data_IF_125706366469
#
_entry.id   IF_125706366469
#
_cell.length_a   1.000
_cell.length_b   1.000
_cell.length_c   1.000
_cell.angle_alpha   90.00
_cell.angle_beta   90.00
_cell.angle_gamma   90.00
#
_symmetry.space_group_name_H-M   'P 1'
#
loop_
_entity.id
_entity.type
_entity.pdbx_description
1 polymer ?
#
# COMPACT_ATOMS: atom_id res chain seq x y z
N UNK A 1 21.40 5.09 -13.92
CA UNK A 1 19.56 4.78 -14.14
C UNK A 1 19.53 4.00 -15.71
N UNK A 2 19.08 2.79 -16.02
CA UNK A 2 18.91 2.49 -16.59
C UNK A 2 18.09 2.61 -17.19
N UNK A 3 17.75 2.67 -18.88
CA UNK A 3 17.07 3.11 -19.64
C UNK A 3 15.53 2.76 -19.59
N UNK A 4 15.51 1.04 -19.19
CA UNK A 4 14.22 0.63 -19.08
C UNK A 4 14.20 1.10 -17.48
N UNK A 5 14.29 1.52 -16.49
CA UNK A 5 13.92 2.25 -15.05
C UNK A 5 13.25 3.58 -15.51
N UNK A 6 13.95 4.40 -16.29
CA UNK A 6 13.10 5.92 -16.09
C UNK A 6 11.91 5.65 -16.89
N UNK A 7 11.89 4.61 -18.01
CA UNK A 7 10.80 4.66 -18.83
C UNK A 7 9.67 4.53 -18.09
N UNK A 8 9.81 3.46 -17.17
CA UNK A 8 8.88 3.08 -15.76
C UNK A 8 8.65 3.68 -14.95
N UNK A 9 9.29 4.62 -14.38
CA UNK A 9 9.17 5.81 -13.94
C UNK A 9 7.87 6.50 -14.59
N UNK A 10 8.74 7.24 -15.34
CA UNK A 10 7.43 8.15 -16.41
C UNK A 10 6.19 7.45 -16.45
N UNK A 11 6.35 6.11 -17.01
CA UNK A 11 4.37 5.64 -16.69
C UNK A 11 3.77 5.79 -15.86
N UNK A 12 4.57 5.20 -14.43
CA UNK A 12 4.71 5.31 -13.12
C UNK A 12 3.47 6.64 -12.92
N UNK A 13 4.36 7.72 -13.02
CA UNK A 13 4.10 8.75 -12.94
C UNK A 13 2.77 9.78 -14.07
N UNK A 14 3.19 9.55 -14.89
CA UNK A 14 1.96 9.84 -15.61
C UNK A 14 0.09 8.85 -15.07
N UNK A 15 0.40 7.54 -14.54
CA UNK A 15 -0.87 6.96 -13.87
C UNK A 15 -1.11 7.41 -13.35
N UNK A 16 -0.10 7.76 -12.03
CA UNK A 16 -0.92 8.60 -10.86
C UNK A 16 -1.35 9.54 -11.15
N UNK A 17 -0.80 10.10 -12.06
CA UNK A 17 -1.47 11.94 -12.53
C UNK A 17 -3.03 11.40 -12.94
N UNK A 18 -3.38 10.60 -13.79
CA UNK A 18 -4.39 10.21 -14.52
C UNK A 18 -5.77 9.73 -13.28
N UNK A 19 -4.74 8.98 -12.43
CA UNK A 19 -5.99 9.11 -11.09
C UNK A 19 -6.26 10.14 -10.36
N UNK A 20 -5.25 11.02 -10.29
CA UNK A 20 -5.75 12.56 -9.74
C UNK A 20 -6.47 13.28 -10.40
N UNK A 21 -6.08 13.05 -11.58
CA UNK A 21 -6.96 14.10 -12.73
C UNK A 21 -8.51 14.28 -12.59
N UNK A 22 -9.09 12.99 -12.01
CA UNK A 22 -10.36 12.91 -12.13
C UNK A 22 -11.07 12.69 -10.80
N UNK A 23 -12.35 12.25 -10.24
CA UNK A 23 -12.66 11.70 -8.70
C UNK A 23 -11.93 10.48 -8.40
N UNK A 24 -11.15 9.98 -7.86
CA UNK A 24 -10.46 9.22 -6.84
C UNK A 24 -11.41 8.37 -5.47
N UNK A 25 -11.90 7.18 -6.22
CA UNK A 25 -12.81 6.34 -5.02
C UNK A 25 -11.45 4.87 -4.59
N UNK A 26 -11.29 5.02 -4.04
CA UNK A 26 -10.81 3.95 -2.98
C UNK A 26 -11.45 2.91 -1.97
N UNK A 27 -11.09 1.96 -2.16
CA UNK A 27 -12.16 1.30 -1.68
C UNK A 27 -11.10 -0.14 -0.72
N UNK A 28 -11.06 0.05 0.45
CA UNK A 28 -10.35 -0.91 1.30
C UNK A 28 -10.46 -2.73 1.25
N UNK A 29 -9.36 -2.90 0.59
CA UNK A 29 -9.49 -4.68 0.33
C UNK A 29 -9.07 -5.25 1.82
N UNK A 30 -8.57 -6.59 0.91
CA UNK A 30 -7.78 -7.47 2.01
C UNK A 30 -9.09 -8.21 2.87
N UNK A 31 -8.23 -9.06 3.30
CA UNK A 31 -8.83 -10.24 4.48
C UNK A 31 -10.40 -9.03 5.05
N UNK A 32 -10.01 -8.56 5.87
CA UNK A 32 -10.80 -7.87 6.64
C UNK A 32 -12.02 -6.88 5.87
N UNK A 33 -11.75 -6.22 4.21
CA UNK A 33 -13.03 -5.67 3.26
C UNK A 33 -13.39 -6.34 2.88
N UNK A 34 -13.36 -7.76 2.37
CA UNK A 34 -13.92 -8.85 2.07
C UNK A 34 -14.76 -9.37 2.58
N UNK A 35 -14.32 -9.54 3.81
CA UNK A 35 -15.14 -9.92 4.90
C UNK A 35 -16.91 -8.87 5.15
N UNK A 36 -16.47 -7.47 5.17
CA UNK A 36 -17.50 -6.44 5.44
C UNK A 36 -17.74 -6.21 4.29
N UNK A 37 -17.55 -6.68 3.06
CA UNK A 37 -18.35 -6.57 1.78
C UNK A 37 -17.87 -5.74 1.13
N UNK A 38 -16.54 -5.18 0.60
CA UNK A 38 -15.77 -4.33 -0.15
C UNK A 38 -16.07 -4.44 -1.46
N UNK A 39 -16.51 -5.66 -2.16
CA UNK A 39 -16.63 -5.85 -3.18
C UNK A 39 -18.49 -5.29 -3.67
N UNK A 40 -19.24 -5.32 -3.29
CA UNK A 40 -20.68 -5.21 -3.73
C UNK A 40 -20.38 -3.94 -3.33
N UNK A 41 -19.94 -2.96 -2.82
CA UNK A 41 -19.38 -1.47 -2.68
C UNK A 41 -18.70 -1.07 -3.84
N UNK A 42 -17.34 -1.43 -4.38
CA UNK A 42 -17.10 -1.61 -5.29
C UNK A 42 -17.98 -1.28 -6.61
N UNK A 43 -18.41 -2.39 -6.44
CA UNK A 43 -19.99 -3.14 -8.07
C UNK A 43 -20.44 -1.43 -7.83
N UNK A 44 -21.35 -1.42 -6.68
CA UNK A 44 -22.12 -0.21 -6.34
C UNK A 44 -21.75 1.31 -6.56
N UNK A 45 -20.05 1.44 -6.20
CA UNK A 45 -19.51 2.56 -7.42
C UNK A 45 -19.58 2.50 -8.50
N UNK A 46 -19.09 1.82 -9.09
CA UNK A 46 -18.84 1.28 -10.69
C UNK A 46 -20.17 1.58 -11.61
N UNK A 47 -21.22 0.80 -10.95
CA UNK A 47 -23.21 0.79 -11.43
C UNK A 47 -23.11 2.62 -11.24
N UNK A 48 -23.01 2.90 -10.60
CA UNK A 48 -23.58 5.00 -9.82
C UNK A 48 -22.78 5.29 -10.85
N UNK A 49 -21.46 5.50 -10.61
CA UNK A 49 -20.76 6.40 -12.20
C UNK A 49 -21.38 5.88 -13.53
N UNK A 50 -21.73 4.83 -13.85
CA UNK A 50 -22.17 4.54 -14.89
C UNK A 50 -23.52 5.22 -15.40
N UNK A 51 -24.36 4.61 -14.60
CA UNK A 51 -25.51 4.72 -14.55
C UNK A 51 -25.95 6.47 -14.37
N UNK A 52 -25.32 7.22 -13.81
CA UNK A 52 -24.94 8.91 -13.39
C UNK A 52 -24.31 9.57 -14.42
N UNK A 53 -23.65 8.98 -15.61
CA UNK A 53 -22.97 9.63 -15.99
C UNK A 53 -21.61 10.77 -15.40
N UNK A 54 -21.16 10.07 -14.60
CA UNK A 54 -20.07 10.98 -13.55
C UNK A 54 -18.77 9.99 -13.96
N UNK A 55 -17.96 10.93 -13.79
CA UNK A 55 -16.26 10.51 -13.86
C UNK A 55 -15.88 10.18 -12.96
N UNK A 56 -14.87 9.46 -12.98
CA UNK A 56 -14.54 8.48 -11.96
C UNK A 56 -13.74 7.17 -11.74
N UNK A 57 -12.65 7.34 -10.89
CA UNK A 57 -12.01 6.23 -10.59
C UNK A 57 -12.04 5.14 -9.49
N UNK A 58 -12.42 4.19 -9.57
CA UNK A 58 -12.82 3.47 -8.45
C UNK A 58 -11.59 1.86 -8.62
N UNK A 59 -10.97 2.30 -7.35
CA UNK A 59 -10.06 1.51 -6.89
C UNK A 59 -9.87 0.32 -5.75
N UNK A 60 -9.71 -0.73 -6.32
CA UNK A 60 -9.45 -1.58 -4.82
C UNK A 60 -7.82 -1.20 -4.30
N UNK A 61 -8.10 -1.21 -3.59
CA UNK A 61 -6.49 -0.73 -2.21
C UNK A 61 -6.47 -1.68 -1.45
N UNK A 62 -5.22 -1.65 -0.70
CA UNK A 62 -5.00 -2.83 0.27
C UNK A 62 -5.77 -2.14 1.25
N UNK A 63 -5.78 -2.92 2.62
CA UNK A 63 -6.49 -2.52 3.98
C UNK A 63 -5.71 -1.46 4.09
N UNK A 64 -6.70 -0.73 5.07
CA UNK A 64 -6.10 0.56 6.16
C UNK A 64 -5.40 0.42 7.61
N UNK A 65 -6.00 -1.14 7.41
CA UNK A 65 -5.82 -1.56 8.88
C UNK A 65 -7.02 -0.78 10.01
N UNK A 66 -7.72 -0.55 9.84
CA UNK A 66 -9.19 0.25 10.96
C UNK A 66 -10.05 -0.75 10.19
N UNK A 67 -9.87 -2.46 10.73
CA UNK A 67 -10.94 -3.26 10.25
C UNK A 67 -12.12 -2.99 11.30
N UNK A 68 -12.64 -2.25 11.96
CA UNK A 68 -13.86 -2.07 12.46
C UNK A 68 -14.51 -0.97 11.65
N UNK A 69 -14.11 0.03 11.16
CA UNK A 69 -14.58 0.72 9.87
C UNK A 69 -14.53 0.37 8.39
N UNK A 70 -14.24 -1.08 8.20
CA UNK A 70 -14.35 -1.34 6.79
C UNK A 70 -16.22 -2.01 6.40
N UNK A 71 -16.78 -1.63 5.07
CA UNK A 71 -15.74 -1.38 4.13
C UNK A 71 -15.42 0.44 4.17
N UNK A 72 -14.21 0.49 4.26
CA UNK A 72 -13.70 1.94 4.50
C UNK A 72 -13.60 2.36 3.14
N UNK A 73 -13.95 3.18 2.63
CA UNK A 73 -13.97 4.23 1.12
C UNK A 73 -13.52 5.62 1.45
N UNK A 74 -12.55 6.30 0.96
CA UNK A 74 -12.17 7.33 0.93
C UNK A 74 -12.31 7.71 -0.72
N UNK A 75 -12.25 9.60 -0.86
CA UNK A 75 -12.88 10.06 -2.19
C UNK A 75 -12.23 11.32 -2.02
N UNK A 76 -11.19 11.59 -3.32
CA UNK A 76 -10.55 12.37 -3.26
C UNK A 76 -11.26 13.16 -4.59
N UNK A 77 -11.81 14.38 -5.17
CA UNK A 77 -11.76 14.90 -5.47
C UNK A 77 -10.57 15.39 -6.45
N UNK A 78 -10.25 16.16 -8.04
CA UNK A 78 -8.92 16.74 -7.65
C UNK A 78 -7.73 17.85 -7.22
N UNK A 79 -8.81 18.54 -7.08
CA UNK A 79 -8.51 19.78 -6.08
C UNK A 79 -9.23 19.73 -4.51
N UNK A 80 -9.76 18.71 -4.28
CA UNK A 80 -10.38 18.55 -3.15
C UNK A 80 -9.86 17.84 -2.05
N UNK A 81 -10.12 17.74 -0.62
CA UNK A 81 -9.63 16.52 0.32
C UNK A 81 -9.37 15.40 -0.26
N UNK A 82 -8.99 14.49 0.54
CA UNK A 82 -8.98 13.20 0.49
C UNK A 82 -10.31 12.79 1.91
N UNK A 83 -11.10 12.38 1.43
CA UNK A 83 -11.89 12.21 2.42
C UNK A 83 -12.56 10.46 3.04
N UNK A 84 -12.21 9.88 4.42
CA UNK A 84 -12.64 8.64 4.59
C UNK A 84 -14.20 8.56 4.78
N UNK A 85 -14.94 7.67 4.68
CA UNK A 85 -16.37 6.98 5.10
C UNK A 85 -16.20 5.31 5.57
N UNK A 86 -16.41 5.30 6.58
CA UNK A 86 -16.28 3.89 7.46
C UNK A 86 -17.52 3.45 7.44
N UNK A 87 -17.48 2.07 7.15
CA UNK A 87 -18.57 1.18 7.38
C UNK A 87 -19.78 1.59 6.06
N UNK A 88 -19.45 1.70 5.07
CA UNK A 88 -20.21 2.33 3.92
C UNK A 88 -20.72 0.59 3.52
N UNK A 89 -21.93 1.09 3.10
CA UNK A 89 -23.04 0.41 2.35
C UNK A 89 -23.42 0.66 0.71
N UNK A 90 -23.60 -0.21 -0.04
CA UNK A 90 -24.05 0.01 -0.67
C UNK A 90 -25.42 1.15 -1.64
N UNK A 91 -25.84 0.89 -0.56
CA UNK A 91 -27.28 1.88 -0.31
C UNK A 91 -26.75 3.10 -0.46
N UNK A 92 -26.11 3.66 0.31
CA UNK A 92 -24.88 4.97 0.71
C UNK A 92 -24.58 5.02 -0.80
N UNK A 93 -24.14 4.49 -1.72
CA UNK A 93 -22.86 4.78 -2.51
C UNK A 93 -23.91 6.13 -3.43
N UNK A 94 -24.83 5.76 -4.12
CA UNK A 94 -25.73 7.13 -4.73
C UNK A 94 -25.72 8.51 -4.30
N UNK A 95 -25.72 8.29 -2.72
CA UNK A 95 -25.83 9.78 -2.18
C UNK A 95 -24.25 10.08 -2.03
N UNK A 96 -23.27 9.49 -1.89
CA UNK A 96 -21.80 9.91 -1.93
C UNK A 96 -21.15 10.38 -3.41
N UNK A 97 -21.85 9.64 -4.51
CA UNK A 97 -21.47 10.23 -5.96
C UNK A 97 -21.98 11.04 -6.04
N UNK A 98 -22.95 11.47 -5.90
CA UNK A 98 -23.92 12.75 -6.25
C UNK A 98 -23.79 14.04 -5.10
N UNK A 99 -23.39 13.77 -4.14
CA UNK A 99 -23.06 14.98 -3.27
C UNK A 99 -21.20 15.44 -3.64
N UNK A 100 -20.41 14.09 -3.08
CA UNK A 100 -19.08 14.12 -2.99
C UNK A 100 -18.55 14.03 -4.75
N UNK A 101 -18.53 13.15 -5.72
CA UNK A 101 -17.97 12.71 -6.60
C UNK A 101 -18.68 13.84 -7.19
N UNK A 102 -19.60 14.23 -7.86
CA UNK A 102 -20.22 15.29 -9.04
C UNK A 102 -20.76 16.19 -8.83
N UNK A 103 -21.48 16.72 -7.08
CA UNK A 103 -20.98 17.77 -6.23
C UNK A 103 -19.98 18.57 -5.43
N UNK A 104 -18.46 17.88 -5.93
CA UNK A 104 -17.06 18.09 -5.24
C UNK A 104 -17.28 18.81 -3.95
N UNK A 105 -18.64 18.33 -2.91
CA UNK A 105 -18.94 18.48 -1.45
C UNK A 105 -18.89 17.06 -0.64
N UNK A 106 -17.93 17.33 0.14
CA UNK A 106 -17.73 15.85 1.05
C UNK A 106 -19.28 15.84 1.95
N UNK A 107 -19.28 14.30 2.36
CA UNK A 107 -21.01 14.39 2.70
C UNK A 107 -20.27 14.17 4.44
N UNK A 108 -20.66 15.47 5.24
CA UNK A 108 -19.50 15.50 6.40
C UNK A 108 -20.31 15.21 7.44
N UNK A 109 -21.70 14.68 7.42
CA UNK A 109 -22.42 13.95 8.45
C UNK A 109 -21.97 12.30 8.00
N UNK A 110 -21.37 12.16 7.33
CA UNK A 110 -21.14 10.10 7.04
C UNK A 110 -19.39 10.27 7.36
N UNK A 111 -19.12 11.33 6.89
CA UNK A 111 -17.03 11.92 7.42
C UNK A 111 -16.52 11.13 7.97
N UNK A 112 -15.58 9.69 8.30
CA UNK A 112 -14.61 9.43 9.08
C UNK A 112 -13.80 10.32 9.16
N UNK A 113 -13.00 10.41 8.62
CA UNK A 113 -11.49 11.19 8.68
C UNK A 113 -11.14 11.98 7.38
N UNK A 114 -10.68 13.07 7.42
CA UNK A 114 -9.87 13.41 5.85
C UNK A 114 -8.40 13.80 6.30
N UNK A 115 -7.55 14.13 4.98
CA UNK A 115 -6.61 14.45 4.71
C UNK A 115 -6.85 15.97 3.93
N UNK A 116 -6.14 17.20 4.10
CA UNK A 116 -6.28 18.30 3.81
C UNK A 116 -5.62 18.50 1.52
N UNK A 117 -6.31 18.95 1.00
CA UNK A 117 -5.51 19.31 0.12
C UNK A 117 -4.45 20.07 -0.05
N UNK A 118 -4.34 20.69 0.45
CA UNK A 118 -3.51 21.41 1.08
C UNK A 118 -2.91 21.84 2.16
N UNK A 119 -1.83 22.03 2.68
CA UNK A 119 -1.00 22.36 4.21
C UNK A 119 -2.35 23.90 4.37
N UNK A 120 -2.83 23.35 5.83
CA UNK A 120 -3.56 24.51 6.32
C UNK A 120 -5.00 24.40 6.01
N UNK A 121 -5.54 23.93 5.25
CA UNK A 121 -6.77 23.66 4.70
C UNK A 121 -7.77 22.56 5.43
N UNK A 122 -8.80 23.17 6.40
CA UNK A 122 -9.85 22.48 7.61
C UNK A 122 -11.16 22.19 6.93
N UNK A 123 -11.35 21.15 6.88
CA UNK A 123 -12.65 20.74 6.58
C UNK A 123 -13.72 20.61 8.43
N UNK A 124 -14.30 21.56 7.99
CA UNK A 124 -15.07 21.89 9.37
C UNK A 124 -16.03 20.98 9.62
N UNK A 125 -15.70 20.28 11.04
CA UNK A 125 -16.91 19.12 11.71
C UNK A 125 -16.50 17.65 10.86
N UNK A 126 -15.34 17.55 10.78
CA UNK A 126 -14.51 16.13 10.58
C UNK A 126 -13.07 16.48 10.93
N UNK A 127 -12.86 15.14 11.64
CA UNK A 127 -10.79 15.21 11.89
C UNK A 127 -10.37 14.56 11.38
N UNK A 128 -8.93 15.53 11.44
CA UNK A 128 -8.20 15.20 10.30
C UNK A 128 -8.09 13.57 10.82
N UNK A 129 -7.39 12.61 9.54
CA UNK A 129 -7.45 11.26 9.73
C UNK A 129 -5.91 10.58 10.66
N UNK A 130 -4.98 11.75 10.26
CA UNK A 130 -3.66 11.77 11.38
C UNK A 130 -3.89 11.66 12.99
N UNK A 131 -4.80 12.40 13.29
CA UNK A 131 -5.04 12.98 14.21
C UNK A 131 -6.24 11.77 15.17
N UNK A 132 -6.66 11.06 14.29
CA UNK A 132 -7.75 10.10 15.20
C UNK A 132 -6.64 8.91 15.93
N UNK A 133 -7.45 9.09 17.27
CA UNK A 133 -6.19 8.19 18.38
C UNK A 133 -5.82 6.77 17.68
N UNK A 134 -6.48 6.03 17.11
CA UNK A 134 -5.91 4.67 16.42
C UNK A 134 -4.75 5.08 15.47
N UNK A 135 -4.88 6.03 14.47
CA UNK A 135 -4.10 6.90 13.40
C UNK A 135 -2.64 6.73 14.61
N UNK A 136 -2.85 8.57 14.97
CA UNK A 136 -1.94 8.94 16.10
C UNK A 136 -0.40 8.22 16.65
N UNK A 137 -1.22 7.07 17.42
CA UNK A 137 -0.48 6.65 17.42
C UNK A 137 0.91 5.36 16.72
N UNK A 138 0.34 5.76 15.54
CA UNK A 138 1.26 4.85 14.76
C UNK A 138 2.58 5.40 14.15
N UNK A 139 3.23 4.96 13.71
CA UNK A 139 4.56 5.16 12.58
C UNK A 139 4.78 4.18 11.37
N UNK A 140 3.89 4.28 10.73
CA UNK A 140 3.60 3.60 9.66
C UNK A 140 4.96 3.91 8.52
N UNK A 141 5.87 2.86 8.88
CA UNK A 141 7.04 2.55 7.67
C UNK A 141 6.98 0.97 6.68
N UNK A 142 6.40 -0.30 7.40
CA UNK A 142 5.62 -1.26 6.89
C UNK A 142 4.60 -1.38 5.92
N UNK A 143 3.78 -0.45 6.72
CA UNK A 143 2.25 -0.28 5.94
C UNK A 143 2.01 0.99 5.60
N UNK A 144 3.42 1.41 4.95
CA UNK A 144 3.04 3.19 4.21
C UNK A 144 2.04 2.79 3.00
N UNK A 145 2.24 2.30 1.99
CA UNK A 145 1.69 2.17 0.94
C UNK A 145 -0.61 1.38 1.35
N UNK A 146 -0.52 1.11 2.53
CA UNK A 146 -1.30 0.41 3.09
C UNK A 146 -2.62 1.38 3.04
N UNK A 147 -4.16 1.42 1.79
CA UNK A 147 -4.92 2.11 2.02
C UNK A 147 -4.72 3.34 0.77
N UNK A 148 -3.64 3.10 0.11
CA UNK A 148 -3.05 4.32 -0.93
C UNK A 148 -3.14 3.61 -2.64
N UNK A 149 -2.90 2.65 -2.59
CA UNK A 149 -2.18 1.85 -3.59
C UNK A 149 -2.99 0.81 -3.85
N UNK A 150 -3.62 0.62 -5.05
CA UNK A 150 -3.83 -0.97 -5.39
C UNK A 150 -2.37 -1.81 -5.83
N UNK A 151 -2.56 -2.96 -4.48
CA UNK A 151 -1.64 -3.99 -4.61
C UNK A 151 -1.28 -4.16 -5.92
N UNK A 152 -1.74 -4.91 -6.92
CA UNK A 152 -1.85 -5.27 -8.38
C UNK A 152 -1.18 -4.67 -9.41
N UNK A 153 -1.22 -3.16 -8.92
CA UNK A 153 -0.78 -1.75 -9.76
C UNK A 153 0.46 -1.95 -9.80
N UNK A 154 1.65 -2.38 -10.29
CA UNK A 154 3.02 -1.94 -9.92
C UNK A 154 2.84 -0.39 -10.16
N UNK A 155 2.50 0.18 -11.46
CA UNK A 155 2.77 1.33 -11.79
C UNK A 155 2.43 2.65 -10.45
N UNK A 156 1.17 2.35 -9.93
CA UNK A 156 1.01 3.02 -8.65
C UNK A 156 2.23 2.49 -7.71
N UNK A 157 2.57 1.81 -7.51
CA UNK A 157 3.79 0.81 -6.47
C UNK A 157 4.91 2.10 -6.60
N UNK A 158 5.55 1.92 -8.06
CA UNK A 158 6.87 3.04 -8.52
C UNK A 158 6.29 4.16 -8.14
N UNK A 159 5.53 4.96 -8.48
CA UNK A 159 5.00 5.85 -8.48
C UNK A 159 5.32 6.84 -6.80
N UNK A 160 4.68 5.80 -6.38
CA UNK A 160 5.11 5.84 -4.25
C UNK A 160 6.59 5.22 -4.02
N UNK A 161 7.36 5.71 -4.63
CA UNK A 161 8.96 5.10 -4.32
C UNK A 161 9.13 4.18 -4.33
N UNK A 162 8.43 2.97 -4.71
CA UNK A 162 8.51 1.46 -4.98
C UNK A 162 9.87 1.22 -5.88
N UNK A 163 10.23 0.13 -5.56
CA UNK A 163 11.68 -0.71 -6.49
C UNK A 163 13.36 0.95 -6.32
N UNK A 164 12.81 2.15 -6.00
CA UNK A 164 14.10 3.21 -5.57
C UNK A 164 15.30 2.63 -5.39
N UNK A 165 15.24 1.75 -4.11
CA UNK A 165 16.41 0.87 -3.38
C UNK A 165 17.17 -0.17 -4.52
N UNK A 166 16.09 -0.93 -4.94
CA UNK A 166 16.25 -1.89 -6.08
C UNK A 166 17.02 -0.78 -7.34
N UNK A 167 16.55 0.21 -7.75
CA UNK A 167 17.33 1.03 -8.60
C UNK A 167 18.79 1.14 -7.96
N UNK A 168 18.60 2.21 -6.91
CA UNK A 168 19.99 2.43 -6.40
C UNK A 168 21.27 1.49 -6.18
N UNK A 169 20.68 0.23 -5.88
CA UNK A 169 21.50 -1.17 -5.63
C UNK A 169 21.89 -1.33 -6.82
N UNK A 170 21.38 -1.49 -8.03
CA UNK A 170 21.72 -2.17 -9.33
C UNK A 170 22.24 -1.00 -10.57
N UNK A 171 22.36 0.35 -9.87
CA UNK A 171 22.63 1.06 -10.50
C UNK A 171 24.61 1.84 -10.10
N UNK A 172 25.18 1.02 -9.90
CA UNK A 172 26.29 1.32 -8.98
C UNK A 172 26.77 0.45 -7.48
N UNK A 173 26.11 0.20 -6.82
CA UNK A 173 26.34 -0.86 -5.85
C UNK A 173 26.55 -1.98 -6.13
N UNK A 174 27.81 -2.50 -5.48
CA UNK A 174 28.50 -4.03 -5.26
C UNK A 174 27.31 -4.45 -4.28
N UNK A 175 26.94 -6.02 -4.49
CA UNK A 175 26.57 -6.84 -3.09
C UNK A 175 26.80 -6.47 -1.83
N UNK A 176 28.41 -6.46 -1.91
CA UNK A 176 28.61 -6.46 -0.28
C UNK A 176 28.58 -4.66 0.19
N UNK A 177 28.23 -3.87 -1.08
CA UNK A 177 27.55 -2.59 -0.37
C UNK A 177 26.76 -2.17 0.04
N UNK A 178 25.50 -3.61 -0.96
CA UNK A 178 24.42 -3.38 -0.37
C UNK A 178 24.05 -3.96 1.19
N UNK A 179 24.86 -4.97 1.14
CA UNK A 179 24.81 -5.99 2.36
C UNK A 179 25.87 -4.91 3.93
N UNK A 180 26.40 -3.64 3.77
CA UNK A 180 26.89 -2.88 4.56
C UNK A 180 25.71 -1.88 4.76
N UNK A 181 25.38 -1.43 3.82
CA UNK A 181 24.31 -0.57 4.17
C UNK A 181 22.46 -1.20 4.88
N UNK A 182 22.69 -2.01 4.38
CA UNK A 182 21.33 -3.01 5.14
C UNK A 182 22.03 -3.20 6.72
N UNK A 183 23.17 -3.83 7.15
CA UNK A 183 23.77 -3.62 8.55
C UNK A 183 23.94 -2.34 9.26
N UNK A 184 24.45 -1.33 8.20
CA UNK A 184 24.22 0.26 8.85
C UNK A 184 23.22 0.48 9.37
N UNK A 185 21.58 0.51 8.18
CA UNK A 185 20.24 0.67 9.00
C UNK A 185 20.03 0.20 10.15
N UNK A 186 20.58 -0.57 11.00
CA UNK A 186 20.42 -1.44 12.01
C UNK A 186 19.01 -2.01 11.98
N UNK A 187 18.54 -2.52 10.84
CA UNK A 187 16.95 -3.20 10.60
C UNK A 187 16.90 -4.58 10.78
N UNK A 188 15.96 -5.22 11.80
CA UNK A 188 16.13 -6.45 12.67
C UNK A 188 14.65 -6.98 11.79
N UNK A 189 14.81 -8.07 12.00
CA UNK A 189 13.46 -9.17 11.59
C UNK A 189 12.50 -8.81 12.74
N UNK A 190 11.33 -9.37 12.00
CA UNK A 190 9.86 -9.02 12.78
C UNK A 190 9.48 -10.54 13.42
N UNK A 191 9.83 -11.76 12.70
CA UNK A 191 9.35 -12.74 13.31
C UNK A 191 9.56 -13.44 14.90
N UNK A 192 9.77 -12.23 15.72
CA UNK A 192 10.12 -12.30 16.94
C UNK A 192 11.20 -12.08 17.90
N UNK A 193 12.36 -12.59 17.04
CA UNK A 193 13.73 -12.83 17.78
C UNK A 193 14.36 -11.54 17.64
N UNK A 194 13.70 -10.90 16.77
CA UNK A 194 14.62 -8.99 16.72
C UNK A 194 16.12 -9.84 16.04
N UNK A 195 16.21 -10.95 15.32
CA UNK A 195 17.87 -10.38 14.79
C UNK A 195 18.06 -9.86 13.72
N UNK A 196 19.65 -8.99 13.84
CA UNK A 196 20.08 -8.33 13.12
C UNK A 196 19.63 -8.82 11.54
N UNK A 197 18.99 -8.05 10.61
CA UNK A 197 18.83 -8.45 9.10
C UNK A 197 20.10 -8.36 8.28
N UNK A 198 21.14 -7.75 8.31
CA UNK A 198 22.16 -7.38 7.48
C UNK A 198 23.24 -8.20 8.26
N UNK A 199 23.45 -9.05 9.59
CA UNK A 199 24.41 -9.55 10.18
C UNK A 199 23.62 -11.17 9.79
N UNK A 200 22.06 -11.51 9.70
CA UNK A 200 21.56 -12.91 8.88
C UNK A 200 22.51 -12.78 7.29
N UNK A 201 22.18 -11.74 6.61
CA UNK A 201 22.36 -11.91 5.53
C UNK A 201 24.13 -12.15 5.13
N UNK A 202 24.68 -11.73 6.39
CA UNK A 202 26.34 -11.83 6.23
C UNK A 202 26.71 -13.25 6.26
N UNK A 203 25.73 -13.91 7.17
CA UNK A 203 26.43 -15.55 7.09
C UNK A 203 26.14 -16.10 5.70
N UNK A 204 24.74 -15.96 4.55
CA UNK A 204 24.80 -16.44 3.81
C UNK A 204 25.74 -15.71 2.53
N UNK A 205 25.82 -14.75 2.46
CA UNK A 205 26.86 -13.96 1.46
C UNK A 205 27.93 -14.97 1.55
N UNK A 206 28.46 -14.96 3.20
CA UNK A 206 29.92 -15.79 3.35
C UNK A 206 30.20 -16.68 3.16
N UNK A 207 28.95 -17.48 2.77
CA UNK A 207 29.06 -18.86 2.51
C UNK A 207 29.63 -19.22 1.11
N UNK A 208 30.06 -20.29 1.29
CA UNK A 208 31.14 -21.11 -0.65
C UNK A 208 30.62 -21.38 -1.31
N UNK A 209 29.23 -21.68 -0.98
CA UNK A 209 28.35 -22.64 -1.89
C UNK A 209 27.78 -21.65 -2.99
N UNK A 210 28.00 -22.25 -4.40
CA UNK A 210 27.85 -22.24 -5.43
C UNK A 210 26.19 -21.88 -5.76
N UNK A 211 25.43 -23.14 -5.14
CA UNK A 211 24.09 -22.08 -5.28
C UNK A 211 23.26 -21.83 -3.49
N UNK A 212 23.03 -20.49 -3.37
CA UNK A 212 22.35 -19.99 -2.55
C UNK A 212 20.91 -19.70 -2.51
N UNK A 213 20.08 -19.63 -1.43
CA UNK A 213 18.29 -19.07 -1.57
C UNK A 213 17.84 -18.51 -0.61
N UNK A 214 17.09 -17.08 -0.83
CA UNK A 214 16.30 -17.15 -0.08
C UNK A 214 14.82 -16.88 -0.09
N UNK A 215 14.56 -17.53 1.47
CA UNK A 215 13.40 -17.77 1.90
C UNK A 215 12.49 -16.67 2.62
N UNK A 216 11.92 -16.43 2.18
CA UNK A 216 10.73 -15.33 2.75
C UNK A 216 9.68 -16.23 3.53
N UNK A 217 9.87 -16.28 4.78
CA UNK A 217 8.88 -16.77 5.74
C UNK A 217 7.59 -16.10 5.84
N UNK A 218 6.37 -16.02 4.95
CA UNK A 218 5.15 -15.56 5.04
C UNK A 218 3.56 -16.23 5.81
N UNK A 219 4.50 -17.42 6.61
CA UNK A 219 3.38 -18.38 7.06
C UNK A 219 3.30 -17.89 8.77
N UNK A 220 1.71 -17.68 8.44
CA UNK A 220 0.86 -16.74 9.32
C UNK A 220 0.36 -17.74 10.27
N UNK A 221 0.74 -18.75 11.17
CA UNK A 221 -0.13 -20.02 11.35
C UNK A 221 -0.49 -19.21 12.97
N UNK A 222 -0.49 -18.46 13.76
CA UNK A 222 -0.70 -18.30 15.20
C UNK A 222 -2.12 -17.72 14.65
N UNK A 223 -3.08 -17.79 15.56
CA UNK A 223 -4.37 -17.36 15.39
C UNK A 223 -4.59 -16.31 15.78
N UNK A 224 -5.13 -15.42 14.94
CA UNK A 224 -5.67 -13.80 15.15
C UNK A 224 -3.93 -13.04 14.62
N UNK A 225 -3.04 -13.81 14.35
CA UNK A 225 -2.15 -13.12 13.80
C UNK A 225 -2.45 -12.58 12.31
N UNK A 226 -2.18 -11.73 11.45
CA UNK A 226 -2.27 -11.10 10.45
C UNK A 226 -1.69 -9.86 9.65
N UNK A 227 -0.23 -10.01 10.00
CA UNK A 227 0.88 -8.88 9.47
C UNK A 227 1.27 -9.28 8.70
N UNK A 228 1.58 -10.43 8.36
CA UNK A 228 2.28 -11.01 7.32
C UNK A 228 1.13 -11.06 5.98
N UNK A 229 -0.13 -11.60 6.25
CA UNK A 229 -1.19 -11.83 5.45
C UNK A 229 -1.42 -10.15 4.88
N UNK A 230 -1.43 -9.35 5.61
CA UNK A 230 -1.90 -7.78 5.40
C UNK A 230 -0.78 -6.89 4.54
N UNK A 231 0.75 -7.58 4.60
CA UNK A 231 1.25 -6.92 4.06
C UNK A 231 1.54 -7.60 2.78
N UNK A 232 1.09 -8.98 2.20
CA UNK A 232 1.13 -9.33 1.32
C UNK A 232 0.02 -9.18 0.41
N UNK A 233 -1.04 -9.04 0.89
CA UNK A 233 -2.53 -8.50 0.28
C UNK A 233 -2.46 -6.78 0.06
N UNK A 234 -1.81 -5.92 0.74
CA UNK A 234 -1.67 -4.62 0.94
C UNK A 234 -0.39 -4.17 -0.09
N UNK A 235 0.77 -4.59 0.16
CA UNK A 235 1.66 -4.51 -0.69
C UNK A 235 2.55 -5.25 -1.15
N UNK A 236 2.33 -6.23 -2.15
CA UNK A 236 3.13 -7.29 -1.95
C UNK A 236 4.66 -6.87 -2.62
N UNK A 237 4.64 -5.66 -3.55
CA UNK A 237 5.79 -5.21 -3.94
C UNK A 237 7.21 -4.77 -3.16
N UNK A 238 6.80 -4.25 -2.13
CA UNK A 238 7.63 -3.92 -0.93
C UNK A 238 8.39 -5.75 -0.67
N UNK A 239 7.57 -6.11 -0.24
CA UNK A 239 7.99 -7.62 -0.18
C UNK A 239 8.72 -8.49 -1.35
N UNK A 240 8.58 -8.24 -2.59
CA UNK A 240 9.35 -8.67 -3.23
C UNK A 240 10.52 -7.56 -3.82
N UNK A 241 10.39 -6.44 -3.31
CA UNK A 241 11.97 -5.73 -3.57
C UNK A 241 12.85 -6.11 -2.70
N UNK A 242 12.12 -6.35 -1.31
CA UNK A 242 13.17 -6.64 -0.34
C UNK A 242 13.45 -7.71 -0.55
N UNK A 243 13.11 -8.92 -1.21
CA UNK A 243 13.43 -10.29 -1.63
C UNK A 243 14.46 -10.27 -2.45
N UNK A 244 13.92 -9.63 -3.77
CA UNK A 244 15.49 -9.28 -4.48
C UNK A 244 16.93 -8.24 -3.82
N UNK A 245 16.42 -7.57 -3.43
CA UNK A 245 17.23 -6.77 -2.59
C UNK A 245 18.22 -7.73 -1.51
N UNK A 246 18.15 -8.89 -1.29
CA UNK A 246 18.10 -9.87 -0.28
C UNK A 246 19.04 -10.91 -1.46
N UNK A 247 18.35 -11.26 -2.17
CA UNK A 247 18.92 -11.95 -3.39
C UNK A 247 20.01 -11.36 -3.77
N UNK A 248 19.86 -10.20 -4.33
CA UNK A 248 21.47 -9.28 -4.75
C UNK A 248 22.73 -9.30 -3.87
N UNK A 249 22.13 -9.00 -2.46
CA UNK A 249 23.37 -9.11 -1.86
C UNK A 249 23.81 -10.00 -0.83
N UNK A 250 23.51 -10.69 -1.29
CA UNK A 250 24.17 -12.49 -0.66
C UNK A 250 24.20 -13.07 -1.83
N UNK A 251 24.46 -12.81 -3.44
CA UNK A 251 24.52 -13.96 -4.10
C UNK A 251 23.60 -15.06 -4.28
N UNK A 252 22.35 -15.18 -4.14
CA UNK A 252 21.43 -16.12 -3.99
C UNK A 252 20.58 -16.43 -5.52
N UNK A 253 20.58 -17.27 -6.03
CA UNK A 253 19.81 -17.40 -7.64
C UNK A 253 18.52 -17.69 -7.62
N UNK A 254 17.33 -17.64 -6.63
CA UNK A 254 16.32 -18.04 -6.01
C UNK A 254 15.75 -17.25 -5.38
N UNK A 255 14.54 -17.39 -5.02
CA UNK A 255 13.90 -16.86 -4.10
C UNK A 255 12.70 -17.75 -3.97
N UNK A 256 12.28 -17.86 -2.73
CA UNK A 256 10.86 -18.63 -2.48
C UNK A 256 10.22 -18.05 -1.81
N UNK A 257 9.08 -17.57 -1.34
CA UNK A 257 7.86 -16.81 -0.41
C UNK A 257 7.02 -18.02 0.15
N UNK A 258 7.44 -18.52 1.68
CA UNK A 258 6.34 -19.68 1.80
C UNK A 258 5.25 -18.74 2.55
N UNK A 259 4.17 -19.42 1.95
CA UNK A 259 2.84 -18.78 2.54
C UNK A 259 1.80 -19.72 2.94
N UNK A 260 1.13 -19.53 4.38
CA UNK A 260 0.14 -20.54 4.70
C UNK A 260 -1.09 -20.63 3.72
N UNK A 261 -1.71 -21.49 3.17
CA UNK A 261 -3.12 -21.61 2.53
C UNK A 261 -4.33 -21.64 3.65
N UNK A 262 -5.01 -20.00 3.87
CA UNK A 262 -5.84 -20.29 4.79
C UNK A 262 -7.02 -20.66 4.31
#
# INVERSE_FOLDING_TARGET
MTVAFAELRERADRRWQELNDTAWIRVGGGVSGEAAGCDDVIEAFNSELESSGTTGTVTRVGMYGLCYAEPLVDIKTPDGPRVWYANVTPEQVPGLVAQHVKGEQPVIAQAFGYEPAHEGDVLHGVTKLEDLPDVAAQTRIAMKNFGDIDPLDLLQYIANGGYAGLEKALDGMSPDQVLEEVKGSGLRGRGGAAFPTGLKWSFLSGNPAKEKYILCNCEEGDPGAFNDKAILESDPHTLLEGLILAGYATNSSKGFIFIRQG
#
